data_IF_018353882499
#
_entry.id   IF_018353882499
#
_cell.length_a   1.000
_cell.length_b   1.000
_cell.length_c   1.000
_cell.angle_alpha   90.00
_cell.angle_beta   90.00
_cell.angle_gamma   90.00
#
_symmetry.space_group_name_H-M   'P 1'
#
loop_
_entity.id
_entity.type
_entity.pdbx_description
1 polymer ?
#
# COMPACT_ATOMS: atom_id res chain seq x y z
N UNK A 1 -16.61 -6.75 -6.57
CA UNK A 1 -15.73 -5.22 -6.31
C UNK A 1 -14.66 -5.14 -4.73
N UNK A 2 -14.25 -5.56 -3.66
CA UNK A 2 -14.42 -5.75 -2.41
C UNK A 2 -13.18 -4.64 -1.89
N UNK A 3 -13.56 -4.02 -1.42
CA UNK A 3 -12.39 -3.59 -0.75
C UNK A 3 -11.76 -4.56 -0.10
N UNK A 4 -10.36 -4.79 -0.33
CA UNK A 4 -9.96 -5.87 1.05
C UNK A 4 -9.75 -5.37 2.38
N UNK A 5 -10.85 -5.36 3.52
CA UNK A 5 -10.78 -5.09 4.85
C UNK A 5 -9.64 -5.29 5.23
N UNK A 6 -8.42 -6.35 4.88
CA UNK A 6 -7.37 -6.74 5.67
C UNK A 6 -6.61 -5.38 5.23
N UNK A 7 -5.98 -4.84 4.29
CA UNK A 7 -4.94 -4.01 4.46
C UNK A 7 -5.41 -2.74 4.83
N UNK A 8 -6.80 -2.33 4.72
CA UNK A 8 -6.92 -1.09 5.65
C UNK A 8 -7.05 -1.12 7.13
N UNK A 9 -7.46 -2.54 7.52
CA UNK A 9 -7.28 -2.71 9.07
C UNK A 9 -5.85 -2.78 9.83
N UNK A 10 -4.86 -3.73 8.59
CA UNK A 10 -3.28 -3.30 9.23
C UNK A 10 -2.37 -1.80 9.13
N UNK A 11 -2.91 -1.25 7.95
CA UNK A 11 -2.22 0.22 7.91
C UNK A 11 -3.02 0.88 8.82
N UNK A 12 -4.51 1.09 9.35
CA UNK A 12 -4.54 1.95 9.94
C UNK A 12 -4.25 1.51 11.54
N UNK A 13 -4.03 0.37 11.72
CA UNK A 13 -3.53 -0.09 13.20
C UNK A 13 -2.17 0.00 13.19
N UNK A 14 -1.32 0.15 12.23
CA UNK A 14 0.31 -0.16 12.39
C UNK A 14 0.57 1.33 12.63
N UNK A 15 -0.19 2.72 11.71
CA UNK A 15 -0.23 4.18 11.53
C UNK A 15 -0.25 4.86 13.07
N UNK A 16 -1.80 4.30 13.26
CA UNK A 16 -2.34 4.85 15.08
C UNK A 16 -1.44 4.69 15.95
N UNK A 17 -1.16 3.29 16.22
CA UNK A 17 0.22 2.52 16.95
C UNK A 17 1.27 3.46 16.82
N UNK A 18 1.70 3.77 15.98
CA UNK A 18 2.92 4.83 15.61
C UNK A 18 2.66 6.12 16.30
N UNK A 19 1.62 6.63 15.61
CA UNK A 19 1.36 8.22 15.70
C UNK A 19 1.01 8.29 17.08
N UNK A 20 0.06 7.54 18.25
CA UNK A 20 -0.15 7.57 19.98
C UNK A 20 1.18 6.69 20.74
N UNK A 21 1.76 5.73 20.09
CA UNK A 21 2.91 5.13 21.08
C UNK A 21 4.07 6.00 20.88
N UNK A 22 4.63 6.14 20.39
CA UNK A 22 5.96 7.12 19.69
C UNK A 22 6.10 8.47 20.51
N UNK A 23 5.04 8.99 20.48
CA UNK A 23 4.93 10.16 21.22
C UNK A 23 5.15 10.45 22.79
N UNK A 24 4.46 8.72 23.13
CA UNK A 24 4.42 9.00 24.74
C UNK A 24 6.58 8.70 25.15
N UNK A 25 6.85 8.13 23.90
CA UNK A 25 8.24 7.62 24.60
C UNK A 25 9.45 8.45 24.15
N UNK A 26 8.84 9.67 24.11
CA UNK A 26 9.73 10.91 23.41
C UNK A 26 10.55 11.17 24.72
N UNK A 27 11.53 11.37 24.39
CA UNK A 27 13.06 11.80 25.50
C UNK A 27 12.75 13.26 26.16
N UNK A 28 12.73 13.14 27.61
CA UNK A 28 12.00 14.33 28.49
C UNK A 28 13.43 15.54 28.13
N UNK A 29 13.06 16.57 27.37
CA UNK A 29 14.31 17.60 26.90
C UNK A 29 13.61 18.55 26.37
N UNK A 30 14.00 19.87 26.09
CA UNK A 30 13.51 21.39 25.94
C UNK A 30 12.56 21.33 24.44
N UNK A 31 12.87 20.48 23.70
CA UNK A 31 12.32 20.45 22.61
C UNK A 31 10.97 19.15 22.25
N UNK A 32 10.82 18.96 23.36
CA UNK A 32 10.07 17.39 23.52
C UNK A 32 8.73 17.78 22.85
N UNK A 33 7.91 19.05 22.86
CA UNK A 33 6.90 19.47 22.01
C UNK A 33 6.60 18.95 20.70
N UNK A 34 7.73 19.79 20.24
CA UNK A 34 8.32 19.96 18.40
C UNK A 34 8.49 18.19 18.39
N UNK A 35 9.27 17.55 19.14
CA UNK A 35 9.32 16.14 18.46
C UNK A 35 8.03 15.63 18.43
N UNK A 36 6.72 15.79 19.37
CA UNK A 36 5.79 14.95 19.31
C UNK A 36 4.67 15.02 18.38
N UNK A 37 4.74 16.68 18.20
CA UNK A 37 4.24 17.48 17.19
C UNK A 37 4.52 16.89 15.60
N UNK A 38 5.91 17.11 15.41
CA UNK A 38 6.17 15.90 14.09
C UNK A 38 6.05 14.36 14.32
N UNK A 39 6.28 14.08 15.31
CA UNK A 39 5.30 12.38 15.21
C UNK A 39 4.30 12.14 14.72
N UNK A 40 3.69 12.98 15.57
CA UNK A 40 2.04 12.94 14.76
C UNK A 40 1.99 13.56 13.63
N UNK A 41 2.67 13.87 13.13
CA UNK A 41 2.38 15.12 11.99
C UNK A 41 2.61 14.00 10.88
N UNK A 42 4.15 13.35 11.04
CA UNK A 42 4.73 12.33 10.05
C UNK A 42 3.70 11.08 10.29
N UNK A 43 3.37 10.27 11.18
CA UNK A 43 2.44 9.71 11.03
C UNK A 43 0.77 9.75 10.28
N UNK A 44 0.41 10.69 10.50
CA UNK A 44 -1.09 11.11 9.91
C UNK A 44 -0.67 11.72 8.34
N UNK A 45 0.57 11.98 8.19
CA UNK A 45 0.77 12.58 6.25
C UNK A 45 0.75 11.22 5.90
N UNK A 46 1.80 10.11 6.59
CA UNK A 46 1.67 9.36 5.74
C UNK A 46 0.52 7.92 5.52
N UNK A 47 -0.05 8.35 6.87
CA UNK A 47 -1.46 7.48 6.79
C UNK A 47 -2.47 8.08 5.44
N UNK A 48 -2.05 9.14 5.69
CA UNK A 48 -3.35 10.15 4.85
C UNK A 48 -2.36 9.54 2.99
N UNK A 49 -1.52 9.73 2.72
CA UNK A 49 -0.84 9.73 1.72
C UNK A 49 -0.80 7.92 1.00
N UNK A 50 -1.19 7.17 1.76
CA UNK A 50 -1.70 6.27 1.92
C UNK A 50 -3.10 5.23 1.13
N UNK A 51 -3.40 5.93 1.94
CA UNK A 51 -5.56 5.92 1.82
C UNK A 51 -5.51 6.16 0.93
N UNK A 52 -4.74 7.73 0.18
CA UNK A 52 -5.72 8.04 -0.67
C UNK A 52 -5.08 7.45 -1.90
N UNK A 53 -3.60 7.02 -2.13
CA UNK A 53 -2.86 5.63 -3.17
C UNK A 53 -3.95 4.34 -3.53
N UNK A 54 -4.68 4.10 -2.07
CA UNK A 54 -4.92 2.94 -2.04
C UNK A 54 -6.53 3.11 -2.94
N UNK A 55 -7.18 4.27 -2.17
CA UNK A 55 -8.35 4.94 -3.02
C UNK A 55 -8.69 5.10 -4.40
N UNK A 56 -7.51 5.37 -4.70
CA UNK A 56 -7.21 5.63 -6.62
C UNK A 56 -7.59 4.35 -7.14
N UNK A 57 -6.63 3.36 -6.30
CA UNK A 57 -6.38 2.16 -7.66
C UNK A 57 -8.44 1.03 -7.17
N UNK A 58 -9.20 1.56 -6.23
CA UNK A 58 -10.53 1.03 -6.46
C UNK A 58 -11.58 0.94 -7.53
N UNK A 59 -10.99 1.85 -8.44
CA UNK A 59 -12.12 1.86 -9.23
C UNK A 59 -11.36 2.33 -10.75
N UNK A 60 -10.45 1.94 -11.49
CA UNK A 60 -9.37 2.30 -12.15
C UNK A 60 -10.54 2.15 -13.44
N UNK A 61 -10.27 3.33 -14.17
CA UNK A 61 -11.05 3.56 -15.02
C UNK A 61 -10.17 3.97 -16.50
N UNK A 62 -8.78 3.38 -15.90
CA UNK A 62 -7.61 3.47 -17.08
C UNK A 62 -6.87 1.76 -16.93
N UNK A 63 -6.77 0.84 -18.07
CA UNK A 63 -5.52 0.01 -17.98
C UNK A 63 -4.51 0.91 -17.94
N UNK A 64 -3.51 0.02 -17.97
CA UNK A 64 -2.22 -0.45 -18.41
C UNK A 64 -2.18 -0.32 -19.65
N UNK A 65 -1.47 0.25 -20.86
CA UNK A 65 -1.05 -0.20 -22.39
C UNK A 65 0.32 -0.58 -22.71
N UNK A 66 0.89 -2.05 -22.76
CA UNK A 66 1.82 -2.58 -22.79
C UNK A 66 2.14 -3.27 -24.38
N UNK A 67 3.19 -2.62 -25.01
CA UNK A 67 3.22 -3.59 -26.26
C UNK A 67 3.53 -4.97 -26.20
N UNK A 68 3.00 -5.51 -27.34
CA UNK A 68 3.10 -7.45 -26.95
C UNK A 68 4.33 -7.95 -26.80
N UNK A 69 5.43 -7.60 -27.44
CA UNK A 69 6.68 -8.42 -26.94
C UNK A 69 6.78 -8.34 -25.07
N UNK A 70 6.43 -7.31 -24.72
CA UNK A 70 6.33 -7.31 -23.16
C UNK A 70 5.43 -8.23 -22.29
N UNK A 71 4.02 -8.00 -23.08
CA UNK A 71 3.22 -9.33 -22.83
C UNK A 71 3.14 -10.29 -22.56
N UNK A 72 4.31 -11.00 -23.74
CA UNK A 72 5.04 -12.54 -23.67
C UNK A 72 5.67 -12.63 -22.69
N UNK A 73 6.52 -11.59 -22.26
CA UNK A 73 7.59 -11.97 -21.24
C UNK A 73 6.84 -12.03 -20.10
N UNK A 74 5.58 -10.91 -19.42
CA UNK A 74 4.89 -11.24 -18.58
C UNK A 74 4.04 -12.24 -18.16
N UNK A 75 3.51 -12.68 -19.43
CA UNK A 75 3.05 -13.79 -19.24
C UNK A 75 3.63 -15.34 -19.00
N UNK A 76 4.89 -15.12 -19.54
CA UNK A 76 6.13 -16.39 -19.17
C UNK A 76 6.44 -16.41 -17.35
N UNK A 77 6.51 -15.20 -16.98
CA UNK A 77 7.24 -15.07 -16.14
C UNK A 77 6.32 -15.14 -14.21
N UNK A 78 4.93 -14.26 -14.93
CA UNK A 78 4.18 -14.38 -13.85
C UNK A 78 2.66 -15.60 -14.27
N UNK A 79 3.17 -16.36 -14.61
CA UNK A 79 2.04 -17.42 -15.16
C UNK A 79 1.48 -17.93 -14.35
N UNK A 80 0.76 -17.20 -13.85
CA UNK A 80 -0.67 -18.18 -12.75
C UNK A 80 -1.84 -17.43 -13.09
N UNK A 81 -2.02 -17.61 -14.63
CA UNK A 81 -3.65 -17.57 -15.14
C UNK A 81 -4.09 -16.55 -15.87
N UNK A 82 -2.97 -15.57 -16.71
CA UNK A 82 -3.49 -15.34 -17.76
C UNK A 82 -3.91 -15.14 -18.68
N UNK A 83 -5.21 -14.87 -19.47
CA UNK A 83 -6.20 -15.12 -19.96
C UNK A 83 -6.03 -14.12 -20.98
N UNK A 84 -5.18 -13.33 -21.87
CA UNK A 84 -4.81 -12.01 -22.32
C UNK A 84 -5.16 -11.13 -22.61
N UNK A 85 -7.56 -11.57 -22.65
CA UNK A 85 -8.24 -11.13 -23.68
C UNK A 85 -9.21 -10.30 -22.47
N UNK A 86 -9.36 -10.45 -21.20
CA UNK A 86 -10.53 -10.36 -20.28
C UNK A 86 -9.67 -10.02 -18.60
N UNK A 87 -9.00 -10.90 -18.68
CA UNK A 87 -8.52 -10.55 -17.33
C UNK A 87 -7.72 -9.72 -16.30
N UNK A 88 -7.66 -8.69 -17.48
CA UNK A 88 -6.63 -7.38 -16.54
C UNK A 88 -7.71 -6.12 -15.57
N UNK A 89 -8.48 -7.04 -15.53
CA UNK A 89 -9.45 -6.40 -14.37
C UNK A 89 -9.22 -6.99 -13.29
N UNK A 90 -8.54 -8.15 -13.18
CA UNK A 90 -8.64 -9.03 -12.26
C UNK A 90 -6.98 -9.14 -11.42
N UNK A 91 -5.98 -8.21 -11.91
CA UNK A 91 -4.91 -8.09 -11.48
C UNK A 91 -5.30 -6.87 -10.99
N UNK A 92 -5.55 -7.30 -9.64
CA UNK A 92 -5.20 -6.55 -8.56
C UNK A 92 -3.94 -5.93 -8.14
N UNK A 93 -3.79 -4.90 -8.21
CA UNK A 93 -2.22 -4.72 -7.66
C UNK A 93 -2.25 -4.67 -6.28
N UNK A 94 -3.23 -5.25 -5.57
CA UNK A 94 -3.38 -6.02 -3.96
C UNK A 94 -2.70 -6.97 -3.66
N UNK A 95 -2.65 -8.03 -5.46
CA UNK A 95 -2.16 -9.16 -4.96
C UNK A 95 -0.64 -9.32 -4.80
N UNK A 96 -0.38 -7.99 -6.42
CA UNK A 96 1.01 -7.67 -5.97
C UNK A 96 1.77 -7.39 -4.96
N UNK A 97 0.80 -6.12 -4.01
CA UNK A 97 1.60 -5.63 -2.82
C UNK A 97 2.08 -6.60 -1.83
N UNK A 98 0.82 -7.33 -1.74
CA UNK A 98 0.69 -8.49 -0.72
C UNK A 98 1.43 -9.84 -0.93
N UNK A 99 2.21 -10.02 -2.00
CA UNK A 99 3.56 -11.12 -2.49
C UNK A 99 4.74 -10.50 -2.24
N UNK A 100 4.79 -8.94 -2.90
CA UNK A 100 6.25 -8.43 -2.71
C UNK A 100 6.00 -8.09 -1.05
N UNK A 101 5.29 -7.53 -0.16
CA UNK A 101 5.71 -7.32 1.22
C UNK A 101 6.01 -8.93 1.73
N UNK A 102 5.31 -9.43 1.41
CA UNK A 102 5.48 -11.26 2.28
C UNK A 102 6.53 -11.79 1.95
N UNK A 103 7.06 -11.78 0.61
CA UNK A 103 8.51 -12.17 -0.15
C UNK A 103 9.59 -11.83 0.72
N UNK A 104 9.28 -9.68 0.61
CA UNK A 104 10.39 -8.84 1.53
C UNK A 104 10.62 -9.35 2.53
N UNK A 105 10.29 -9.98 3.24
CA UNK A 105 10.15 -10.35 4.93
C UNK A 105 10.45 -11.86 5.05
N UNK A 106 10.79 -12.42 4.05
CA UNK A 106 11.22 -13.70 4.06
C UNK A 106 12.76 -13.60 3.42
#
# INVERSE_FOLDING_TARGET
MGASFVPITVFTLLWGIVGIVCPFFAPKGPNRGIIQVVLMLTAATCWLFWLCAYMAQMNPLIGPRLNNETLIWMSRTWRDGMTIRHDWKEIRPFKIFITVVIHSLS
#
